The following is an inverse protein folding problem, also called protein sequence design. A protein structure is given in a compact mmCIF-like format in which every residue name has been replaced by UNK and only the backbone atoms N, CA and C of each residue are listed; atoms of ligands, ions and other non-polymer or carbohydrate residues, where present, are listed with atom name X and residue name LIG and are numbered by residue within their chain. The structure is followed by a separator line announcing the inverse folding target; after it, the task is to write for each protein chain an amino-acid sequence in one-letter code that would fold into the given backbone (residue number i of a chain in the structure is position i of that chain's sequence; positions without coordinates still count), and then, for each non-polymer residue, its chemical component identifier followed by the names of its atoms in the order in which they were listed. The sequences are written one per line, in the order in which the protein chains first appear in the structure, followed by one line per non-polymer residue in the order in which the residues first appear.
data_IF_290455656752
#
_entry.id   IF_290455656752
#
_cell.length_a   1.000
_cell.length_b   1.000
_cell.length_c   1.000
_cell.angle_alpha   90.00
_cell.angle_beta   90.00
_cell.angle_gamma   90.00
#
_symmetry.space_group_name_H-M   'P 1'
#
loop_
_entity.id
_entity.type
_entity.pdbx_description
1 polymer ?
#
# COMPACT_ATOMS: atom_id res chain seq x y z
N UNK A 1 4.70 34.03 -25.93
CA UNK A 1 5.28 32.77 -26.75
C UNK A 1 6.13 31.73 -25.43
N UNK A 2 6.69 32.49 -24.52
CA UNK A 2 7.29 31.69 -23.33
C UNK A 2 6.37 30.71 -22.63
N UNK A 3 4.77 30.76 -22.84
CA UNK A 3 4.14 29.83 -22.36
C UNK A 3 3.47 28.44 -23.09
N UNK A 4 3.54 28.91 -24.43
CA UNK A 4 3.44 27.85 -25.29
C UNK A 4 4.87 26.92 -25.50
N UNK A 5 5.84 27.42 -25.30
CA UNK A 5 6.94 26.81 -25.23
C UNK A 5 6.98 26.17 -24.00
N UNK A 6 6.61 26.73 -22.99
CA UNK A 6 6.79 26.25 -21.36
C UNK A 6 5.78 24.58 -21.55
N UNK A 7 4.79 24.54 -21.87
CA UNK A 7 3.72 23.51 -22.46
C UNK A 7 4.23 22.85 -22.93
N UNK A 8 4.68 23.16 -24.36
CA UNK A 8 5.21 22.19 -25.43
C UNK A 8 6.54 21.69 -24.95
N UNK A 9 7.40 21.91 -24.12
CA UNK A 9 8.68 21.63 -23.22
C UNK A 9 8.33 20.29 -22.38
N UNK A 10 6.81 21.14 -21.47
CA UNK A 10 6.67 19.75 -20.42
C UNK A 10 5.53 18.87 -21.15
N UNK A 11 5.18 18.62 -21.64
CA UNK A 11 4.78 17.87 -22.67
C UNK A 11 5.76 16.70 -23.56
N UNK A 12 6.36 17.61 -24.37
CA UNK A 12 7.72 16.67 -24.77
C UNK A 12 8.34 15.93 -23.84
N UNK A 13 8.61 16.59 -22.61
CA UNK A 13 9.25 15.76 -21.57
C UNK A 13 8.77 14.23 -20.56
N UNK A 14 7.30 14.77 -20.52
CA UNK A 14 6.17 13.91 -20.50
C UNK A 14 6.24 12.42 -21.58
N UNK A 15 6.11 13.08 -22.37
CA UNK A 15 5.94 11.99 -23.75
C UNK A 15 7.09 11.19 -23.59
N UNK A 16 8.47 11.67 -23.57
CA UNK A 16 9.66 11.17 -23.62
C UNK A 16 9.96 10.30 -22.29
N UNK A 17 9.53 10.73 -21.57
CA UNK A 17 9.53 9.48 -20.29
C UNK A 17 8.33 8.64 -20.18
N UNK A 18 7.61 8.43 -20.63
CA UNK A 18 6.74 7.68 -21.14
C UNK A 18 7.66 6.46 -21.89
N UNK A 19 7.96 7.27 -23.02
CA UNK A 19 8.96 5.86 -23.83
C UNK A 19 9.97 5.49 -23.44
N UNK A 20 10.85 6.43 -22.51
CA UNK A 20 12.00 5.71 -21.62
C UNK A 20 11.60 4.56 -20.60
N UNK A 21 10.07 4.83 -19.85
CA UNK A 21 9.91 3.71 -19.14
C UNK A 21 9.42 2.48 -19.61
N UNK A 22 9.40 2.18 -21.27
CA UNK A 22 9.31 1.15 -21.64
C UNK A 22 10.29 0.49 -21.91
N UNK A 23 11.55 1.37 -22.30
CA UNK A 23 13.10 0.76 -22.03
C UNK A 23 13.08 0.05 -20.61
N UNK A 24 12.71 1.26 -19.95
CA UNK A 24 13.07 0.32 -18.64
C UNK A 24 12.62 -0.80 -17.99
N UNK A 25 11.17 -1.01 -18.31
CA UNK A 25 10.63 -1.67 -17.77
C UNK A 25 11.19 -3.04 -18.13
N UNK A 26 11.39 -3.08 -19.78
CA UNK A 26 12.28 -3.89 -20.75
C UNK A 26 13.67 -4.48 -20.06
N UNK A 27 14.49 -3.41 -19.84
CA UNK A 27 15.76 -3.74 -19.20
C UNK A 27 15.80 -4.50 -17.60
N UNK A 28 14.75 -3.93 -17.27
CA UNK A 28 14.56 -4.23 -15.66
C UNK A 28 13.94 -5.90 -15.22
N UNK A 29 13.50 -6.27 -16.67
CA UNK A 29 12.68 -7.81 -16.89
C UNK A 29 13.69 -8.58 -17.33
N UNK A 30 14.86 -8.12 -18.34
CA UNK A 30 16.12 -8.86 -19.22
C UNK A 30 17.18 -8.45 -18.23
N UNK A 31 17.70 -8.04 -17.03
CA UNK A 31 18.64 -8.21 -16.57
C UNK A 31 18.38 -7.77 -14.99
N UNK A 32 17.75 -9.50 -14.20
CA UNK A 32 17.60 -9.26 -13.03
C UNK A 32 18.55 -9.11 -12.08
N UNK A 33 19.59 -9.75 -12.36
CA UNK A 33 20.82 -9.84 -11.27
C UNK A 33 21.34 -8.59 -11.67
N UNK A 34 21.15 -7.50 -12.12
CA UNK A 34 21.85 -5.78 -11.76
C UNK A 34 20.67 -5.30 -10.50
N UNK A 35 19.90 -5.54 -10.10
CA UNK A 35 19.03 -4.87 -9.32
C UNK A 35 18.40 -5.89 -7.98
N UNK A 36 18.32 -7.18 -8.04
CA UNK A 36 17.82 -8.52 -7.29
C UNK A 36 19.00 -8.49 -6.60
N UNK A 37 20.07 -8.65 -7.05
CA UNK A 37 21.20 -9.84 -6.45
C UNK A 37 21.96 -8.91 -5.05
N UNK A 38 21.28 -8.61 -4.01
CA UNK A 38 21.30 -7.98 -2.77
C UNK A 38 22.67 -8.50 -1.65
N UNK A 39 23.35 -9.27 -1.89
CA UNK A 39 24.79 -10.05 -2.36
C UNK A 39 25.62 -8.74 -2.66
N UNK A 40 25.08 -7.99 -3.77
CA UNK A 40 25.76 -7.14 -4.18
C UNK A 40 25.20 -5.58 -4.01
N UNK A 41 26.37 -4.70 -2.95
CA UNK A 41 25.68 -3.42 -2.64
C UNK A 41 25.60 -2.62 -3.58
N UNK A 42 25.90 -2.76 -5.24
CA UNK A 42 26.03 -1.73 -6.07
C UNK A 42 23.93 -2.09 -6.50
N UNK A 43 24.45 -3.27 -6.67
CA UNK A 43 22.72 -3.81 -7.01
C UNK A 43 21.41 -3.55 -6.03
N UNK A 44 22.02 -3.81 -4.54
CA UNK A 44 21.13 -3.10 -3.56
C UNK A 44 20.66 -1.77 -3.25
N UNK A 45 21.71 -0.56 -3.72
CA UNK A 45 21.46 0.61 -3.70
C UNK A 45 20.64 1.18 -5.01
N UNK A 46 20.98 0.33 -5.88
CA UNK A 46 20.74 0.23 -6.90
C UNK A 46 18.83 0.35 -6.75
N UNK A 47 18.38 -0.68 -6.31
CA UNK A 47 17.08 -1.22 -6.28
C UNK A 47 16.36 -0.14 -4.96
N UNK A 48 17.25 0.45 -3.70
CA UNK A 48 16.63 1.13 -3.16
C UNK A 48 16.58 2.67 -3.74
N UNK A 49 17.11 3.03 -4.61
CA UNK A 49 16.95 4.42 -5.58
C UNK A 49 15.94 3.48 -6.43
N UNK A 50 16.09 3.10 -7.25
CA UNK A 50 14.78 2.71 -7.98
C UNK A 50 13.52 2.60 -7.56
N UNK A 51 13.01 2.03 -6.03
CA UNK A 51 12.34 1.50 -6.27
C UNK A 51 11.32 3.42 -5.80
N UNK A 52 11.88 4.43 -5.12
CA UNK A 52 11.24 5.29 -5.10
C UNK A 52 11.34 6.74 -6.25
N UNK A 53 11.84 6.15 -7.37
CA UNK A 53 12.44 6.91 -8.36
C UNK A 53 10.63 7.56 -9.55
N UNK A 54 11.63 8.73 -10.28
CA UNK A 54 10.69 8.77 -11.34
C UNK A 54 10.62 7.99 -11.95
N UNK A 55 11.11 6.92 -12.34
CA UNK A 55 11.43 5.86 -13.57
C UNK A 55 10.68 5.22 -13.52
N UNK A 56 10.34 4.56 -11.89
CA UNK A 56 9.33 3.85 -11.78
C UNK A 56 8.08 3.96 -11.65
N UNK A 57 7.84 5.43 -11.00
CA UNK A 57 6.53 6.13 -11.59
C UNK A 57 6.10 6.16 -12.64
N UNK A 58 7.40 6.75 -13.92
CA UNK A 58 6.64 6.69 -15.28
C UNK A 58 6.07 5.06 -15.73
N UNK A 59 6.63 4.02 -15.43
CA UNK A 59 6.57 2.57 -15.65
C UNK A 59 5.26 1.88 -15.04
N UNK A 60 4.47 2.85 -14.15
CA UNK A 60 3.50 3.06 -13.04
C UNK A 60 2.23 3.20 -14.32
N UNK A 61 2.38 4.47 -14.65
CA UNK A 61 1.75 5.43 -15.30
C UNK A 61 1.71 4.81 -16.66
N UNK A 62 2.65 4.51 -17.34
CA UNK A 62 2.64 3.71 -18.27
C UNK A 62 1.70 2.50 -18.81
N UNK A 63 2.07 1.63 -17.84
CA UNK A 63 1.17 0.03 -17.57
C UNK A 63 -0.19 0.63 -17.26
N UNK A 64 -0.51 1.75 -16.56
CA UNK A 64 -1.55 2.17 -16.42
C UNK A 64 -3.17 2.78 -17.37
N UNK A 65 -2.35 3.47 -18.18
CA UNK A 65 -2.46 4.55 -19.43
C UNK A 65 -3.07 3.20 -20.45
N UNK A 66 -1.67 1.84 -20.83
CA UNK A 66 -1.96 0.77 -21.74
C UNK A 66 -2.50 -0.15 -21.42
N UNK A 67 -3.25 -0.35 -20.03
CA UNK A 67 -4.22 -1.24 -19.59
C UNK A 67 -5.83 -0.45 -19.77
N UNK A 68 -5.70 1.05 -19.87
CA UNK A 68 -7.09 1.52 -19.83
C UNK A 68 -6.99 1.74 -21.52
N UNK A 69 -6.21 2.36 -22.45
CA UNK A 69 -5.64 2.03 -23.58
C UNK A 69 -6.53 0.62 -24.13
N UNK A 70 -6.11 -0.39 -24.00
CA UNK A 70 -6.85 -1.72 -24.72
C UNK A 70 -8.21 -1.91 -23.55
N UNK A 71 -8.28 -1.51 -22.58
CA UNK A 71 -9.55 -1.66 -22.07
C UNK A 71 -10.50 -0.99 -22.60
N UNK A 72 -10.30 0.45 -22.95
CA UNK A 72 -11.36 1.09 -23.96
C UNK A 72 -11.72 0.11 -24.95
N UNK A 73 -10.80 -0.39 -25.46
CA UNK A 73 -11.58 -1.61 -26.72
C UNK A 73 -12.09 -2.82 -26.32
N UNK A 74 -11.68 -3.18 -25.05
CA UNK A 74 -11.95 -4.85 -24.86
C UNK A 74 -12.57 -4.28 -23.20
N UNK A 75 -13.94 -3.94 -23.00
CA UNK A 75 -13.97 -3.72 -21.60
C UNK A 75 -14.40 -4.74 -20.70
N UNK A 76 -14.50 -6.45 -21.67
CA UNK A 76 -14.04 -7.50 -20.30
C UNK A 76 -12.34 -7.54 -19.60
N UNK A 77 -11.75 -7.28 -20.41
CA UNK A 77 -10.62 -7.28 -19.97
C UNK A 77 -10.37 -6.04 -18.74
N UNK A 78 -10.78 -4.92 -18.40
CA UNK A 78 -11.09 -3.99 -17.80
C UNK A 78 -11.52 -4.61 -16.21
N UNK A 79 -12.88 -5.08 -17.06
CA UNK A 79 -13.37 -5.77 -15.61
C UNK A 79 -12.55 -6.76 -15.64
N UNK A 80 -12.03 -7.73 -15.92
CA UNK A 80 -11.06 -8.64 -15.21
C UNK A 80 -9.79 -8.27 -14.84
N UNK A 81 -9.05 -7.24 -14.74
CA UNK A 81 -8.45 -6.35 -13.50
C UNK A 81 -9.36 -5.70 -12.66
N UNK A 82 -10.15 -5.00 -12.48
CA UNK A 82 -10.73 -4.58 -11.62
C UNK A 82 -11.82 -6.13 -10.76
N UNK A 83 -11.49 -6.73 -10.95
CA UNK A 83 -12.20 -7.98 -10.48
C UNK A 83 -10.87 -8.91 -9.31
N UNK A 84 -9.93 -8.64 -10.33
CA UNK A 84 -8.26 -8.85 -9.41
C UNK A 84 -8.15 -8.19 -8.38
N UNK A 85 -8.29 -6.68 -8.93
CA UNK A 85 -7.43 -6.16 -7.92
C UNK A 85 -8.46 -5.95 -6.39
N UNK A 86 -9.53 -6.00 -6.53
CA UNK A 86 -10.50 -6.36 -5.46
C UNK A 86 -10.56 -7.26 -4.77
N UNK A 87 -10.21 -8.50 -5.37
CA UNK A 87 -10.63 -9.69 -4.73
C UNK A 87 -9.17 -9.59 -3.84
N UNK A 88 -8.28 -9.46 -4.28
CA UNK A 88 -6.69 -9.11 -4.26
C UNK A 88 -6.46 -8.52 -2.30
N UNK A 89 -7.58 -7.13 -3.03
CA UNK A 89 -7.58 -7.09 -1.68
C UNK A 89 -8.73 -6.70 -0.80
N UNK A 90 -9.58 -7.85 -0.90
CA UNK A 90 -10.78 -8.32 0.17
C UNK A 90 -9.99 -9.87 0.80
N UNK A 91 -9.09 -10.19 -0.23
CA UNK A 91 -8.52 -11.78 0.66
C UNK A 91 -7.27 -10.98 1.91
N UNK A 92 -6.50 -10.02 1.43
CA UNK A 92 -5.58 -9.42 2.05
C UNK A 92 -6.70 -8.74 3.00
N UNK A 93 -7.65 -8.24 3.43
CA UNK A 93 -8.66 -7.56 4.26
C UNK A 93 -8.77 -8.62 5.49
N UNK A 94 -9.89 -9.58 4.50
CA UNK A 94 -9.70 -11.11 5.40
C UNK A 94 -8.77 -11.62 6.31
N UNK A 95 -7.97 -12.19 5.71
CA UNK A 95 -6.64 -12.40 6.54
C UNK A 95 -6.08 -11.66 7.53
N UNK A 96 -5.99 -10.18 7.67
CA UNK A 96 -5.26 -9.47 8.20
C UNK A 96 -6.54 -9.17 9.64
N UNK A 97 -7.61 -9.36 9.33
CA UNK A 97 -8.88 -8.84 10.14
C UNK A 97 -8.85 -9.77 11.27
N UNK A 98 -8.38 -11.45 11.45
CA UNK A 98 -7.69 -11.91 12.21
C UNK A 98 -7.00 -11.61 13.13
N UNK A 99 -5.84 -10.79 12.88
CA UNK A 99 -4.58 -10.01 13.58
C UNK A 99 -6.11 -9.26 14.72
N UNK A 100 -7.19 -8.83 14.59
CA UNK A 100 -7.94 -8.53 15.10
C UNK A 100 -8.33 -8.78 16.82
N UNK A 101 -8.53 -10.39 16.23
CA UNK A 101 -9.00 -11.49 16.96
C UNK A 101 -7.91 -11.49 17.87
N UNK A 102 -6.63 -11.99 17.38
CA UNK A 102 -5.30 -12.18 17.85
C UNK A 102 -5.23 -10.92 18.98
N UNK A 103 -5.25 -9.90 18.50
CA UNK A 103 -4.54 -8.76 19.84
C UNK A 103 -5.98 -9.04 20.74
N UNK A 104 -7.07 -9.06 20.40
CA UNK A 104 -7.92 -8.85 21.71
C UNK A 104 -7.61 -10.63 22.58
N UNK A 105 -7.26 -11.42 22.09
CA UNK A 105 -6.71 -12.65 22.70
C UNK A 105 -5.86 -12.45 23.69
N UNK A 106 -4.48 -12.03 22.97
CA UNK A 106 -3.50 -11.44 23.78
C UNK A 106 -3.28 -10.34 24.60
N UNK A 107 -4.14 -9.29 24.32
CA UNK A 107 -4.64 -8.02 25.24
C UNK A 107 -5.04 -9.08 26.51
N UNK A 108 -6.11 -10.02 26.23
CA UNK A 108 -6.87 -10.40 27.83
C UNK A 108 -5.70 -11.55 28.12
N UNK A 109 -4.67 -12.13 27.93
CA UNK A 109 -3.22 -12.70 28.54
C UNK A 109 -2.57 -11.96 28.83
N UNK A 110 -2.49 -11.27 28.53
CA UNK A 110 -1.54 -9.80 28.92
C UNK A 110 -2.08 -9.51 30.53
N UNK A 111 -2.89 -9.10 30.46
CA UNK A 111 -4.58 -8.20 31.67
C UNK A 111 -4.24 -9.65 32.74
N UNK A 112 -4.76 -10.89 32.18
CA UNK A 112 -4.90 -12.22 33.64
C UNK A 112 -3.37 -12.51 34.00
N UNK A 113 -1.86 -12.00 33.50
CA UNK A 113 -0.73 -12.32 34.04
C UNK A 113 -0.20 -11.44 34.63
N UNK A 114 -0.45 -10.11 34.44
CA UNK A 114 -0.38 -9.08 35.21
C UNK A 114 -0.74 -9.19 36.58
N UNK A 115 -2.33 -9.13 36.07
CA UNK A 115 -2.91 -8.99 37.24
C UNK A 115 -3.81 -9.68 38.36
N UNK A 116 -3.46 -11.07 37.99
CA UNK A 116 -4.02 -12.03 38.83
C UNK A 116 -2.75 -13.00 39.01
N UNK A 117 -2.16 -13.50 38.17
CA UNK A 117 -0.52 -13.67 38.50
C UNK A 117 0.90 -12.83 38.97
N UNK A 118 0.90 -12.22 38.83
CA UNK A 118 1.92 -10.50 39.12
C UNK A 118 3.27 -11.28 38.82
N UNK A 119 3.28 -11.87 37.75
CA UNK A 119 4.70 -12.39 37.05
C UNK A 119 5.26 -11.09 36.11
N UNK A 120 6.17 -10.83 35.74
CA UNK A 120 6.49 -10.10 34.99
C UNK A 120 7.00 -10.83 33.37
N UNK A 121 7.15 -11.40 33.64
CA UNK A 121 7.39 -12.69 32.85
C UNK A 121 6.51 -13.41 31.91
N UNK A 122 6.20 -13.48 30.43
CA UNK A 122 5.26 -14.65 29.70
C UNK A 122 6.24 -15.47 28.85
N UNK A 123 6.69 -16.66 29.64
CA UNK A 123 6.82 -18.46 29.01
C UNK A 123 5.66 -19.06 27.99
N UNK A 124 5.70 -19.09 27.05
CA UNK A 124 5.17 -19.76 26.15
C UNK A 124 5.86 -20.75 25.21
N UNK A 125 5.79 -21.57 25.50
CA UNK A 125 6.47 -22.92 24.47
C UNK A 125 6.17 -24.39 25.34
N UNK A 126 5.96 -25.67 24.72
CA UNK A 126 6.29 -27.36 24.77
C UNK A 126 7.83 -27.28 24.48
N UNK A 127 8.27 -27.09 24.94
CA UNK A 127 9.69 -27.23 24.72
C UNK A 127 10.53 -26.00 25.25
N UNK A 128 11.60 -25.18 24.27
CA UNK A 128 12.60 -24.03 24.50
C UNK A 128 11.50 -22.95 25.06
N UNK A 129 11.53 -22.43 26.25
CA UNK A 129 10.94 -21.52 26.74
C UNK A 129 11.08 -20.30 25.71
N UNK A 130 9.96 -19.85 24.81
CA UNK A 130 10.49 -18.24 24.53
C UNK A 130 9.59 -17.35 25.80
N UNK A 131 11.13 -16.76 26.18
CA UNK A 131 10.53 -15.85 27.85
C UNK A 131 10.89 -14.96 27.09
N UNK A 132 9.83 -13.85 26.79
CA UNK A 132 9.87 -12.16 26.86
C UNK A 132 8.82 -11.46 28.54
N UNK A 133 9.47 -10.26 28.21
CA UNK A 133 8.67 -9.29 29.36
C UNK A 133 7.48 -9.27 28.68
N UNK A 134 6.31 -8.87 29.76
CA UNK A 134 5.36 -7.99 29.33
C UNK A 134 5.11 -7.06 28.73
N UNK A 135 6.39 -6.49 28.88
CA UNK A 135 6.27 -5.25 28.20
C UNK A 135 6.28 -5.43 26.70
N UNK A 136 7.28 -6.51 26.25
CA UNK A 136 7.30 -7.03 24.97
C UNK A 136 6.06 -7.60 24.01
N UNK A 137 5.05 -8.14 25.24
CA UNK A 137 3.78 -8.92 24.58
C UNK A 137 2.91 -7.23 24.63
N UNK A 138 2.95 -6.31 25.22
CA UNK A 138 2.25 -5.04 25.32
C UNK A 138 2.19 -4.35 23.87
N UNK A 139 3.73 -4.25 23.93
CA UNK A 139 4.23 -2.88 22.46
C UNK A 139 4.16 -4.03 21.24
N UNK A 140 3.77 -5.69 21.32
CA UNK A 140 3.32 -6.20 20.00
C UNK A 140 1.53 -5.62 19.54
N UNK A 141 1.05 -5.41 20.64
CA UNK A 141 -0.28 -5.06 20.16
C UNK A 141 -0.32 -4.00 19.06
N UNK A 142 0.39 -3.03 19.52
CA UNK A 142 0.31 -2.07 18.69
C UNK A 142 0.68 -2.20 16.97
N UNK A 143 1.73 -3.44 16.92
CA UNK A 143 1.62 -3.89 15.38
C UNK A 143 0.30 -4.75 14.73
N UNK A 144 -0.14 -5.02 16.04
CA UNK A 144 -1.48 -6.24 15.25
C UNK A 144 -2.04 -5.14 15.31
N UNK A 145 -2.37 -3.83 15.86
CA UNK A 145 -3.17 -2.76 15.64
C UNK A 145 -3.32 -1.85 14.00
N UNK A 146 -1.73 -2.01 14.37
CA UNK A 146 -1.33 -0.84 12.62
C UNK A 146 -1.14 -2.49 11.45
N UNK A 147 -1.26 -3.82 11.46
CA UNK A 147 -1.81 -5.03 10.66
C UNK A 147 -3.02 -4.79 10.05
N UNK A 148 -3.99 -4.33 11.29
CA UNK A 148 -5.57 -4.04 10.97
C UNK A 148 -5.34 -2.99 10.05
N UNK A 149 -4.90 -1.76 10.72
CA UNK A 149 -5.24 -0.42 9.50
C UNK A 149 -4.63 -0.41 8.53
N UNK A 150 -3.35 -0.98 8.33
CA UNK A 150 -2.65 -0.63 7.47
C UNK A 150 -3.01 -1.71 6.05
N UNK A 151 -3.60 -2.71 6.56
CA UNK A 151 -3.84 -3.88 5.41
C UNK A 151 -5.39 -3.72 5.60
N UNK A 152 -6.22 -3.57 6.03
CA UNK A 152 -7.83 -3.49 5.80
C UNK A 152 -8.32 -1.96 5.09
N UNK A 153 -7.56 -1.08 4.98
CA UNK A 153 -7.82 0.31 4.40
C UNK A 153 -8.36 -0.12 2.99
N UNK A 154 -7.90 -0.88 2.11
CA UNK A 154 -8.37 -1.38 0.55
C UNK A 154 -9.60 -1.81 0.89
N UNK A 155 -9.62 -3.11 1.75
CA UNK A 155 -11.17 -4.06 1.72
C UNK A 155 -12.12 -3.13 2.54
N UNK A 156 -12.15 -1.76 3.53
CA UNK A 156 -12.64 -1.02 4.35
C UNK A 156 -13.58 -0.50 3.16
N UNK A 157 -12.60 0.68 1.86
CA UNK A 157 -13.62 1.06 0.89
C UNK A 157 -13.85 0.12 0.43
N UNK A 158 -14.03 -1.05 -0.38
CA UNK A 158 -14.44 -1.53 -1.08
C UNK A 158 -15.77 -2.11 -0.58
N UNK A 159 -15.92 -2.41 0.97
CA UNK A 159 -16.74 -2.73 1.82
C UNK A 159 -18.09 -1.55 1.98
N UNK A 160 -17.53 -0.83 1.48
CA UNK A 160 -18.75 0.51 1.11
C UNK A 160 -18.50 0.86 2.88
N UNK A 161 -17.62 1.34 3.62
CA UNK A 161 -17.48 1.37 5.18
C UNK A 161 -17.49 2.49 5.84
N UNK A 162 -17.22 3.38 4.68
CA UNK A 162 -16.47 5.07 4.97
C UNK A 162 -17.79 5.63 4.97
N UNK A 163 -17.94 6.53 5.89
CA UNK A 163 -18.86 7.37 5.55
C UNK A 163 -18.65 8.52 4.56
N UNK A 164 -19.60 8.35 3.43
CA UNK A 164 -19.22 9.32 2.36
C UNK A 164 -20.59 10.26 3.00
N UNK A 165 -20.03 11.20 2.47
CA UNK A 165 -20.60 12.79 2.80
C UNK A 165 -21.49 13.02 1.78
N UNK A 166 -22.86 12.16 2.22
CA UNK A 166 -23.80 12.47 0.79
C UNK A 166 -24.44 13.35 0.23
N UNK A 167 -24.21 14.56 1.02
CA UNK A 167 -24.50 16.14 0.74
C UNK A 167 -24.80 16.33 -0.90
N UNK A 168 -23.73 16.42 -1.38
CA UNK A 168 -23.39 16.62 -2.63
C UNK A 168 -24.04 15.44 -4.07
N UNK A 169 -23.84 13.77 -3.52
CA UNK A 169 -23.95 12.93 -4.46
C UNK A 169 -25.30 12.95 -4.03
N UNK A 170 -25.92 13.13 -3.56
CA UNK A 170 -28.28 13.10 -3.49
C UNK A 170 -28.51 14.30 -4.74
N UNK A 171 -27.79 14.81 -5.15
CA UNK A 171 -28.61 16.00 -5.93
C UNK A 171 -28.07 15.50 -7.34
N UNK A 172 -26.91 14.77 -7.75
CA UNK A 172 -26.32 14.51 -9.09
C UNK A 172 -26.37 13.37 -9.94
N UNK A 173 -26.48 13.50 -11.10
CA UNK A 173 -26.85 12.48 -11.87
C UNK A 173 -26.08 11.48 -11.50
N UNK A 174 -26.04 9.99 -12.02
CA UNK A 174 -25.87 9.15 -11.79
C UNK A 174 -23.90 9.03 -12.87
N UNK A 175 -24.18 9.28 -13.93
CA UNK A 175 -22.97 10.06 -15.22
C UNK A 175 -22.20 10.92 -14.43
N UNK A 176 -22.34 11.92 -13.83
CA UNK A 176 -21.96 12.76 -13.27
C UNK A 176 -21.01 12.53 -11.57
N UNK A 177 -21.61 11.31 -11.17
CA UNK A 177 -21.32 11.21 -9.87
C UNK A 177 -19.72 9.95 -10.34
N UNK A 178 -20.29 8.87 -11.10
CA UNK A 178 -18.89 8.31 -11.88
C UNK A 178 -17.95 9.50 -12.26
N UNK A 179 -18.00 10.57 -12.78
CA UNK A 179 -16.89 11.54 -13.70
C UNK A 179 -16.29 12.32 -11.85
N UNK A 180 -17.52 12.33 -10.96
CA UNK A 180 -16.42 12.96 -9.89
C UNK A 180 -15.86 11.78 -8.92
N UNK A 181 -16.24 10.78 -9.04
CA UNK A 181 -15.16 9.75 -8.61
C UNK A 181 -14.12 9.54 -9.13
N UNK A 182 -14.09 8.95 -10.50
CA UNK A 182 -12.82 8.87 -11.55
C UNK A 182 -12.00 10.33 -11.28
N UNK A 183 -12.46 11.68 -10.90
CA UNK A 183 -11.50 12.86 -11.35
C UNK A 183 -10.70 12.45 -9.60
N UNK A 184 -11.61 12.01 -8.55
CA UNK A 184 -11.46 11.98 -7.14
C UNK A 184 -10.49 10.76 -7.02
N UNK A 185 -10.41 9.65 -7.60
CA UNK A 185 -9.32 8.79 -7.37
C UNK A 185 -8.05 9.36 -8.29
N UNK A 186 -8.05 10.08 -9.57
CA UNK A 186 -6.69 10.37 -10.45
C UNK A 186 -6.22 11.93 -9.65
N UNK A 187 -7.17 12.47 -9.30
CA UNK A 187 -6.08 14.40 -8.74
C UNK A 187 -5.77 14.32 -6.97
N UNK A 188 -6.47 13.08 -6.48
CA UNK A 188 -6.67 12.92 -5.11
C UNK A 188 -5.89 12.00 -4.43
N UNK A 189 -6.48 10.62 -4.82
CA UNK A 189 -5.75 9.24 -4.35
C UNK A 189 -4.55 9.20 -4.84
N UNK A 190 -4.01 9.31 -6.11
CA UNK A 190 -3.14 8.53 -7.14
C UNK A 190 -2.08 9.67 -6.61
N UNK A 191 -2.17 11.02 -6.56
CA UNK A 191 -0.96 11.99 -6.10
C UNK A 191 -0.23 11.80 -4.83
N UNK A 192 -1.34 11.75 -3.88
CA UNK A 192 -1.40 11.19 -2.22
C UNK A 192 -0.66 10.33 -2.20
N UNK A 193 -1.26 9.18 -3.02
CA UNK A 193 -0.41 7.91 -2.72
C UNK A 193 0.88 7.76 -3.37
N UNK A 194 1.51 8.58 -4.27
CA UNK A 194 2.81 8.65 -4.63
C UNK A 194 3.63 9.36 -3.96
N UNK A 195 2.98 10.90 -3.55
CA UNK A 195 4.04 11.54 -2.30
C UNK A 195 4.17 10.37 -1.14
N UNK A 196 3.27 9.78 -0.73
CA UNK A 196 3.69 8.69 0.36
C UNK A 196 4.17 7.67 0.15
N UNK A 197 4.59 7.22 -1.01
CA UNK A 197 5.29 5.93 -1.78
C UNK A 197 6.79 6.37 -1.67
N UNK A 198 6.86 7.31 -2.00
CA UNK A 198 8.22 8.20 -2.06
C UNK A 198 8.92 8.57 -0.99
N UNK A 199 8.11 9.02 0.08
CA UNK A 199 8.74 9.32 1.13
C UNK A 199 9.15 8.29 2.14
N UNK A 200 7.74 6.97 2.13
CA UNK A 200 7.96 5.71 3.05
C UNK A 200 8.82 4.58 2.40
N UNK A 201 9.30 4.82 1.31
CA UNK A 201 10.35 3.50 0.45
C UNK A 201 11.77 4.25 1.29
N UNK A 202 11.91 5.21 1.28
CA UNK A 202 13.28 5.67 1.81
C UNK A 202 13.40 5.92 2.95
N UNK A 203 12.25 6.00 3.95
CA UNK A 203 11.88 5.95 5.42
C UNK A 203 12.13 4.55 5.68
N UNK A 204 11.74 3.49 4.87
CA UNK A 204 11.67 2.27 5.52
C UNK A 204 13.10 2.20 5.50
N UNK A 205 14.26 2.23 4.31
CA UNK A 205 15.83 1.91 3.85
C UNK A 205 16.68 2.30 4.93
N UNK A 206 16.20 3.53 5.32
CA UNK A 206 16.87 4.50 6.28
C UNK A 206 16.87 3.68 7.57
N UNK A 207 16.25 2.78 8.34
CA UNK A 207 16.20 2.23 9.06
C UNK A 207 16.65 0.81 9.04
N UNK A 208 17.08 0.24 7.70
CA UNK A 208 17.41 -0.85 7.17
C UNK A 208 18.85 -0.98 7.25
N UNK A 209 19.35 -0.03 6.82
CA UNK A 209 20.75 -0.11 6.18
C UNK A 209 22.25 1.55 6.79
N UNK A 210 22.86 1.15 6.89
CA UNK A 210 24.06 2.14 6.97
C UNK A 210 24.64 2.44 5.75
N UNK A 211 25.38 3.92 4.85
CA UNK A 211 24.98 4.93 5.82
C UNK A 211 23.17 5.83 5.20
N UNK A 212 22.85 6.22 5.75
CA UNK A 212 21.20 6.63 5.54
C UNK A 212 20.97 7.15 4.39
N UNK A 213 19.56 6.61 3.81
CA UNK A 213 19.41 7.03 2.10
C UNK A 213 18.15 8.07 2.52
N UNK A 214 17.98 9.02 1.62
CA UNK A 214 17.29 10.42 1.50
C UNK A 214 16.59 10.31 -0.11
N UNK A 215 15.23 10.71 -0.14
CA UNK A 215 14.77 11.06 -1.52
C UNK A 215 15.72 11.52 -2.41
N UNK A 216 16.44 12.64 -1.23
CA UNK A 216 16.83 13.24 -2.71
C UNK A 216 18.87 12.94 -3.01
N UNK A 217 18.60 11.96 -2.55
CA UNK A 217 20.19 11.54 -2.99
C UNK A 217 19.92 10.92 -4.61
N UNK A 218 21.06 11.33 -5.43
CA UNK A 218 21.48 11.12 -6.45
C UNK A 218 21.87 9.70 -7.03
N UNK A 219 21.84 9.00 -7.71
CA UNK A 219 22.58 7.63 -8.13
C UNK A 219 23.94 7.39 -7.67
N UNK A 220 24.14 8.20 -8.50
CA UNK A 220 25.92 8.43 -8.47
C UNK A 220 26.31 8.54 -6.56
N UNK A 221 25.80 9.21 -6.02
CA UNK A 221 26.03 9.36 -4.71
C UNK A 221 25.72 7.92 -3.46
N UNK A 222 24.50 7.47 -4.38
CA UNK A 222 23.96 6.09 -3.61
C UNK A 222 25.00 4.85 -4.16
N UNK A 223 25.56 4.87 -5.05
CA UNK A 223 27.26 3.95 -5.74
C UNK A 223 28.22 4.26 -5.03
N UNK A 224 28.49 5.76 -4.35
CA UNK A 224 29.67 5.98 -3.28
C UNK A 224 29.39 5.10 -2.19
N UNK A 225 28.31 5.72 -1.69
CA UNK A 225 27.63 5.00 -0.62
C UNK A 225 27.58 3.35 -0.41
N UNK A 226 27.63 2.70 -1.49
CA UNK A 226 27.25 1.28 -1.76
C UNK A 226 28.56 0.36 -0.92
N UNK A 227 29.77 1.49 -0.96
CA UNK A 227 31.06 0.59 -0.82
C UNK A 227 31.05 0.36 0.49
N UNK A 228 30.53 1.48 1.61
CA UNK A 228 30.28 1.68 2.94
C UNK A 228 29.37 0.70 3.44
N UNK A 229 28.43 0.31 2.45
CA UNK A 229 26.60 -0.24 2.99
C UNK A 229 27.10 -1.25 4.46
N UNK A 230 25.82 -1.18 5.03
CA UNK A 230 26.24 -2.31 6.34
C UNK A 230 24.72 -2.36 6.79
N UNK A 231 23.83 -3.75 6.44
CA UNK A 231 22.65 -3.78 7.03
C UNK A 231 22.49 -3.43 8.75
N UNK A 232 21.53 -2.56 9.06
CA UNK A 232 21.76 -2.48 10.40
C UNK A 232 20.00 -2.19 10.71
N UNK A 233 19.47 -3.10 10.86
CA UNK A 233 18.30 -3.38 10.93
C UNK A 233 17.64 -3.00 12.32
N UNK A 234 17.03 -1.38 12.43
CA UNK A 234 16.54 -1.09 13.53
C UNK A 234 14.95 -2.41 14.20
N UNK A 235 15.56 -3.26 15.03
CA UNK A 235 14.93 -4.25 16.07
C UNK A 235 13.91 -3.35 17.05
N UNK A 236 14.73 -2.18 17.64
CA UNK A 236 14.63 -2.26 19.45
C UNK A 236 13.93 -0.66 18.75
N UNK A 237 12.58 -0.03 18.88
CA UNK A 237 11.90 0.76 19.58
C UNK A 237 12.04 1.68 20.87
N UNK A 238 10.46 1.63 21.58
CA UNK A 238 10.71 2.64 22.63
C UNK A 238 11.02 1.85 24.17
N UNK A 239 11.66 0.90 24.52
CA UNK A 239 12.19 0.09 25.29
C UNK A 239 13.15 -0.76 24.83
N UNK A 240 14.22 -1.30 25.86
CA UNK A 240 15.03 -1.61 25.67
C UNK A 240 14.38 -3.48 25.38
N UNK A 241 13.45 -3.76 26.35
CA UNK A 241 13.14 -5.12 26.71
C UNK A 241 11.48 -4.97 25.97
N UNK A 242 11.62 -4.06 24.79
CA UNK A 242 10.60 -3.93 24.36
C UNK A 242 10.16 -4.39 22.75
N UNK A 243 8.85 -4.68 22.25
CA UNK A 243 8.57 -5.19 21.01
C UNK A 243 10.03 -5.53 19.62
N UNK A 244 10.35 -6.00 19.88
CA UNK A 244 11.93 -6.74 18.74
C UNK A 244 11.97 -6.53 17.28
N UNK A 245 10.66 -6.18 16.70
CA UNK A 245 10.56 -6.47 14.90
C UNK A 245 10.18 -5.21 14.48
N UNK A 246 10.88 -3.45 15.31
CA UNK A 246 10.06 -2.19 14.56
C UNK A 246 10.30 -2.17 13.38
N UNK A 247 11.22 -2.52 12.72
CA UNK A 247 10.93 -3.23 11.43
C UNK A 247 9.72 -3.07 10.04
N UNK A 248 8.90 -3.63 11.29
CA UNK A 248 7.69 -4.46 9.91
C UNK A 248 7.13 -3.39 10.07
N UNK A 249 7.02 -2.17 11.21
CA UNK A 249 5.94 -0.88 11.03
C UNK A 249 6.43 -0.24 9.96
N UNK A 250 7.58 -0.45 9.05
CA UNK A 250 8.04 0.41 8.29
C UNK A 250 7.54 -0.14 7.05
N UNK A 251 7.69 -1.75 7.09
CA UNK A 251 7.05 -2.33 6.13
C UNK A 251 5.70 -1.98 6.07
N UNK A 252 5.17 -2.13 7.13
CA UNK A 252 2.79 -2.14 7.12
C UNK A 252 3.28 -0.40 6.28
N UNK A 253 3.74 0.65 6.65
CA UNK A 253 3.27 1.69 5.88
C UNK A 253 3.85 1.38 4.10
N UNK A 254 4.83 0.59 3.71
CA UNK A 254 4.68 0.52 2.56
C UNK A 254 3.88 -0.22 1.80
N UNK A 255 3.12 -1.35 2.66
CA UNK A 255 2.00 -1.98 1.86
C UNK A 255 1.03 -1.18 2.15
N UNK A 256 0.89 -0.66 3.05
CA UNK A 256 -0.67 0.48 3.36
C UNK A 256 -0.76 0.95 2.08
N UNK A 257 0.41 2.00 1.68
CA UNK A 257 0.31 3.01 0.19
C UNK A 257 0.26 2.21 -0.90
N UNK A 258 0.83 0.80 -0.91
CA UNK A 258 0.93 -0.02 -2.17
C UNK A 258 -0.51 -0.52 -2.15
N UNK A 259 -1.67 -0.43 -1.00
CA UNK A 259 -3.12 -1.08 -1.22
C UNK A 259 -3.88 0.08 -1.83
N UNK A 260 -3.20 1.68 -0.81
CA UNK A 260 -4.12 2.73 -1.52
C UNK A 260 -4.01 3.03 -3.36
N UNK A 261 -2.90 2.48 -3.65
CA UNK A 261 -2.63 3.23 -5.01
C UNK A 261 -2.96 1.79 -5.32
N UNK A 262 -2.97 0.61 -5.28
CA UNK A 262 -4.07 -0.18 -6.04
C UNK A 262 -5.73 0.05 -6.03
N UNK A 263 -6.15 0.11 -4.96
CA UNK A 263 -7.29 0.41 -4.44
C UNK A 263 -8.07 2.15 -5.18
N UNK A 264 -6.93 3.18 -5.60
CA UNK A 264 -7.39 4.14 -6.58
C UNK A 264 -7.54 3.81 -8.13
N UNK A 265 -6.53 2.72 -8.49
CA UNK A 265 -6.67 2.37 -9.67
C UNK A 265 -7.48 1.52 -10.16
N UNK A 266 -8.32 0.91 -9.13
CA UNK A 266 -8.72 -0.48 -9.18
C UNK A 266 -10.50 0.59 -9.44
N UNK A 267 -10.42 1.71 -8.42
CA UNK A 267 -11.90 2.09 -7.96
C UNK A 267 -12.14 3.22 -9.44
N UNK A 268 -10.71 3.90 -10.12
CA UNK A 268 -10.94 5.14 -11.23
C UNK A 268 -11.53 3.22 -12.18
N UNK A 269 -11.04 2.51 -12.84
CA UNK A 269 -11.21 1.76 -13.49
C UNK A 269 -12.90 1.25 -13.37
N UNK A 270 -13.21 0.92 -12.34
CA UNK A 270 -14.99 0.71 -12.37
C UNK A 270 -15.89 1.69 -12.43
N UNK A 271 -15.15 2.69 -11.74
CA UNK A 271 -15.80 4.08 -11.75
C UNK A 271 -16.02 4.36 -13.69
N UNK A 272 -14.94 4.32 -14.51
CA UNK A 272 -15.22 4.36 -15.70
C UNK A 272 -15.81 3.46 -16.37
N UNK A 273 -16.05 1.97 -16.30
CA UNK A 273 -16.60 1.10 -17.11
C UNK A 273 -18.20 1.16 -16.88
N UNK A 274 -18.52 2.04 -15.26
CA UNK A 274 -19.53 2.12 -14.55
C UNK A 274 -20.49 3.26 -15.45
N UNK A 275 -19.62 4.41 -15.44
CA UNK A 275 -19.66 5.56 -16.64
C UNK A 275 -20.26 5.46 -18.18
N UNK A 276 -19.47 4.09 -18.69
CA UNK A 276 -19.53 3.77 -20.02
C UNK A 276 -20.87 2.89 -19.96
N UNK A 277 -20.36 1.92 -19.35
CA UNK A 277 -22.01 1.38 -19.37
C UNK A 277 -23.26 1.55 -19.10
N UNK A 278 -23.43 2.69 -18.23
CA UNK A 278 -24.56 3.23 -17.81
C UNK A 278 -25.08 2.21 -15.99
N UNK A 279 -26.20 2.92 -15.97
CA UNK A 279 -26.82 2.95 -14.72
C UNK A 279 -26.89 1.09 -13.98
N UNK A 280 -27.16 -0.08 -16.15
CA UNK A 280 -27.24 -1.20 -15.05
C UNK A 280 -25.94 -1.69 -14.40
N UNK A 281 -24.97 -1.44 -14.90
CA UNK A 281 -23.65 -1.83 -14.65
C UNK A 281 -23.01 -1.36 -13.02
N UNK A 282 -23.41 -0.50 -12.36
CA UNK A 282 -23.98 -0.05 -10.82
C UNK A 282 -23.18 -1.02 -10.35
N UNK A 283 -22.29 -1.33 -9.37
CA UNK A 283 -22.15 -2.43 -8.77
C UNK A 283 -21.78 -4.45 -9.16
N UNK A 284 -21.91 -4.13 -10.47
CA UNK A 284 -21.19 -5.16 -11.17
C UNK A 284 -20.11 -5.62 -10.34
N UNK A 285 -20.34 -6.89 -10.42
CA UNK A 285 -19.36 -7.85 -9.76
C UNK A 285 -18.94 -7.83 -8.34
N UNK A 286 -19.44 -6.22 -7.58
CA UNK A 286 -18.88 -6.03 -6.40
C UNK A 286 -19.05 -7.18 -5.00
N UNK A 287 -18.25 -7.68 -4.93
CA UNK A 287 -18.48 -8.72 -3.63
C UNK A 287 -18.71 -7.43 -2.04
N UNK A 288 -19.77 -7.68 -2.00
CA UNK A 288 -20.04 -6.88 -1.11
C UNK A 288 -20.04 -8.18 0.33
N UNK A 289 -19.62 -7.79 1.42
CA UNK A 289 -19.98 -8.53 3.01
C UNK A 289 -21.78 -8.55 2.97
N UNK A 290 -22.10 -9.66 3.24
CA UNK A 290 -24.06 -9.12 3.83
C UNK A 290 -23.37 -9.34 5.41
N UNK A 291 -23.61 -8.07 5.62
CA UNK A 291 -23.50 -8.13 7.39
C UNK A 291 -25.43 -7.88 7.53
N UNK A 292 -25.52 -9.15 7.89
CA UNK A 292 -26.35 -9.56 8.24
C UNK A 292 -27.13 -8.84 9.00
N UNK A 293 -28.48 -7.89 9.19
CA UNK A 293 -28.91 -6.68 10.58
C UNK A 293 -28.98 -7.73 11.80
N UNK A 294 -28.09 -7.65 12.37
CA UNK A 294 -28.22 -7.28 14.05
C UNK A 294 -29.35 -6.32 14.52
N UNK A 295 -29.58 -5.68 13.44
CA UNK A 295 -31.20 -4.80 13.72
C UNK A 295 -32.47 -6.00 13.76
N UNK A 296 -32.57 -6.46 12.72
CA UNK A 296 -33.88 -7.37 13.11
C UNK A 296 -33.53 -8.59 14.42
N UNK A 297 -32.65 -8.93 14.88
CA UNK A 297 -33.03 -9.29 16.27
C UNK A 297 -33.29 -8.54 17.40
N UNK A 298 -33.90 -7.40 17.49
CA UNK A 298 -33.96 -6.32 18.45
C UNK A 298 -35.27 -6.46 18.24
N UNK A 299 -36.02 -7.27 16.97
CA UNK A 299 -37.59 -6.77 17.29
C UNK A 299 -38.19 -8.30 17.11
N UNK A 300 -37.57 -9.23 17.93
CA UNK A 300 -38.71 -10.44 18.07
C UNK A 300 -38.05 -10.90 19.39
#
# INVERSE_FOLDING_TARGET
MSFFYDVFGLLYWIITQIFFSLYNLFYAITHPLSWLNWNDKEALMKFIYYGGSQELFFVFVTLFLFITIIGNFYHKILWFFVRILEKFCNKIGHIFAWAGLIMVIQQIMVVFIQRIFTRAEISIGFGIPFEFDISWFAEELKLYNAMVICLCVAYTFIQQGHVRVDIFYSRVSFQTKKIIDMFGSLFFMVPMAVILWMYSWFFMWRHLITPKVSASDKIELLIRKSKILKWNVETIGFSPNGFSAYFLFKILIIALVALIFIQAISFFWRSYLEWKEGENSENKYLELEKFDDFSNASEK
#
